data_IF_761430419848
#
_entry.id   IF_761430419848
#
_cell.length_a   1.000
_cell.length_b   1.000
_cell.length_c   1.000
_cell.angle_alpha   90.00
_cell.angle_beta   90.00
_cell.angle_gamma   90.00
#
_symmetry.space_group_name_H-M   'P 1'
#
loop_
_entity.id
_entity.type
_entity.pdbx_description
1 polymer ?
#
# COMPACT_ATOMS: atom_id res chain seq x y z
N UNK A 1 -12.46 -50.55 -33.67
CA UNK A 1 -13.86 -49.67 -33.01
C UNK A 1 -14.10 -48.62 -33.76
N UNK A 2 -14.69 -48.32 -35.35
CA UNK A 2 -15.06 -47.42 -35.63
C UNK A 2 -15.98 -46.62 -35.29
N UNK A 3 -15.89 -45.50 -35.40
CA UNK A 3 -16.62 -44.15 -35.00
C UNK A 3 -17.47 -44.36 -35.94
N UNK A 4 -19.37 -44.08 -35.99
CA UNK A 4 -20.32 -44.14 -36.81
C UNK A 4 -19.96 -42.41 -37.21
N UNK A 5 -20.25 -41.79 -38.23
CA UNK A 5 -20.17 -40.96 -39.08
C UNK A 5 -21.16 -40.02 -38.27
N UNK A 6 -22.38 -40.39 -37.65
CA UNK A 6 -22.95 -39.66 -36.99
C UNK A 6 -22.82 -39.26 -35.63
N UNK A 7 -21.54 -40.18 -34.71
CA UNK A 7 -21.48 -40.29 -33.69
C UNK A 7 -20.32 -39.24 -33.60
N UNK A 8 -19.50 -39.36 -34.41
CA UNK A 8 -18.30 -38.05 -34.66
C UNK A 8 -19.23 -36.65 -34.93
N UNK A 9 -19.95 -36.46 -35.78
CA UNK A 9 -20.70 -35.46 -35.64
C UNK A 9 -21.10 -34.69 -34.41
N UNK A 10 -22.11 -35.58 -33.67
CA UNK A 10 -22.49 -35.15 -32.45
C UNK A 10 -21.09 -34.52 -31.24
N UNK A 11 -20.29 -35.71 -31.83
CA UNK A 11 -18.86 -34.93 -30.69
C UNK A 11 -17.95 -33.89 -31.05
N UNK A 12 -17.68 -33.33 -32.09
CA UNK A 12 -17.63 -32.63 -33.06
C UNK A 12 -18.36 -31.34 -32.26
N UNK A 13 -19.46 -31.51 -32.82
CA UNK A 13 -20.73 -30.34 -31.99
C UNK A 13 -20.47 -30.04 -31.11
N UNK A 14 -20.52 -31.16 -29.99
CA UNK A 14 -20.25 -30.89 -28.29
C UNK A 14 -19.09 -30.29 -28.46
N UNK A 15 -17.52 -30.51 -28.86
CA UNK A 15 -16.81 -29.93 -28.83
C UNK A 15 -16.65 -28.65 -28.77
N UNK A 16 -17.05 -27.79 -29.92
CA UNK A 16 -17.60 -26.56 -30.49
C UNK A 16 -18.11 -25.85 -29.50
N UNK A 17 -19.65 -26.64 -29.13
CA UNK A 17 -20.11 -25.80 -27.86
C UNK A 17 -19.56 -25.67 -26.50
N UNK A 18 -19.08 -26.69 -25.88
CA UNK A 18 -17.78 -26.34 -25.34
C UNK A 18 -16.79 -25.52 -25.31
N UNK A 19 -16.45 -25.32 -26.61
CA UNK A 19 -15.24 -24.28 -26.54
C UNK A 19 -15.63 -23.05 -26.66
N UNK A 20 -17.33 -22.68 -27.99
CA UNK A 20 -17.77 -21.56 -26.90
C UNK A 20 -18.52 -21.54 -25.89
N UNK A 21 -18.51 -22.36 -24.95
CA UNK A 21 -19.10 -21.70 -23.69
C UNK A 21 -17.85 -20.77 -22.86
N UNK A 22 -16.38 -21.64 -23.14
CA UNK A 22 -15.43 -21.47 -22.12
C UNK A 22 -14.54 -19.98 -22.75
N UNK A 23 -15.19 -19.12 -24.06
CA UNK A 23 -14.65 -18.08 -24.49
C UNK A 23 -14.89 -16.59 -23.94
N UNK A 24 -16.63 -16.84 -23.71
CA UNK A 24 -17.04 -15.51 -23.07
C UNK A 24 -16.19 -15.24 -21.49
N UNK A 25 -16.03 -16.75 -20.84
CA UNK A 25 -15.29 -16.86 -19.81
C UNK A 25 -13.77 -16.03 -19.63
N UNK A 26 -13.04 -16.92 -20.54
CA UNK A 26 -11.91 -15.92 -20.71
C UNK A 26 -11.60 -14.85 -21.36
N UNK A 27 -12.72 -14.15 -22.08
CA UNK A 27 -13.06 -12.88 -22.08
C UNK A 27 -13.07 -11.94 -20.89
N UNK A 28 -14.17 -12.57 -20.42
CA UNK A 28 -14.36 -11.29 -19.08
C UNK A 28 -13.11 -11.52 -18.30
N UNK A 29 -12.43 -12.78 -17.80
CA UNK A 29 -11.26 -12.56 -16.85
C UNK A 29 -10.33 -11.84 -17.27
N UNK A 30 -10.21 -11.44 -18.98
CA UNK A 30 -9.06 -10.78 -19.10
C UNK A 30 -9.59 -9.45 -19.56
N UNK A 31 -10.62 -8.89 -19.47
CA UNK A 31 -11.45 -7.91 -19.23
C UNK A 31 -10.96 -7.14 -17.81
N UNK A 32 -11.53 -8.33 -16.42
CA UNK A 32 -10.96 -7.84 -15.32
C UNK A 32 -9.53 -7.64 -14.54
N UNK A 33 -8.62 -8.14 -15.29
CA UNK A 33 -7.22 -8.20 -15.00
C UNK A 33 -6.81 -6.75 -15.00
N UNK A 34 -6.74 -5.81 -16.34
CA UNK A 34 -6.46 -4.47 -15.90
C UNK A 34 -7.04 -3.56 -14.90
N UNK A 35 -8.25 -4.13 -14.91
CA UNK A 35 -8.47 -3.51 -13.52
C UNK A 35 -8.41 -3.67 -12.42
N UNK A 36 -7.90 -5.13 -12.01
CA UNK A 36 -7.40 -5.27 -10.57
C UNK A 36 -5.74 -4.49 -10.84
N UNK A 37 -5.44 -4.04 -12.13
CA UNK A 37 -3.84 -3.54 -11.98
C UNK A 37 -3.72 -2.49 -11.57
N UNK A 38 -4.81 -1.65 -12.23
CA UNK A 38 -5.02 -0.36 -11.91
C UNK A 38 -5.26 -0.01 -10.64
N UNK A 39 -6.48 -0.97 -9.66
CA UNK A 39 -6.58 -0.97 -8.53
C UNK A 39 -5.16 -0.75 -7.87
N UNK A 40 -4.51 -2.03 -7.99
CA UNK A 40 -3.45 -2.29 -7.14
C UNK A 40 -2.54 -1.48 -7.02
N UNK A 41 -2.15 -0.30 -8.13
CA UNK A 41 -0.98 0.43 -8.77
C UNK A 41 -1.54 1.75 -7.94
N UNK A 42 -2.76 2.23 -7.80
CA UNK A 42 -3.56 3.17 -6.81
C UNK A 42 -3.64 3.01 -5.61
N UNK A 43 -3.93 1.93 -5.21
CA UNK A 43 -3.74 1.45 -3.67
C UNK A 43 -2.13 1.56 -3.27
N UNK A 44 -1.08 0.82 -3.59
CA UNK A 44 0.11 1.02 -3.36
C UNK A 44 0.50 2.66 -3.92
N UNK A 45 0.31 3.03 -4.72
CA UNK A 45 0.61 5.19 -5.02
C UNK A 45 0.05 5.97 -2.92
N UNK A 46 -1.30 5.49 -3.09
CA UNK A 46 -2.32 5.90 -1.49
C UNK A 46 -0.70 5.58 -0.57
N UNK A 47 -0.63 4.35 -0.06
CA UNK A 47 0.40 3.71 0.91
C UNK A 47 1.49 4.06 0.94
N UNK A 48 2.21 4.83 -0.34
CA UNK A 48 3.67 5.51 -0.26
C UNK A 48 3.49 7.23 0.15
N UNK A 49 2.44 7.68 -0.37
CA UNK A 49 1.87 8.83 0.03
C UNK A 49 1.90 8.88 1.06
N UNK A 50 0.83 7.65 2.44
CA UNK A 50 1.11 7.69 3.66
C UNK A 50 2.30 7.58 4.03
N UNK A 51 3.10 6.80 3.81
CA UNK A 51 4.46 6.38 4.43
C UNK A 51 5.04 7.90 4.21
N UNK A 52 5.13 8.75 3.27
CA UNK A 52 5.51 9.23 3.11
C UNK A 52 5.81 11.30 3.94
N UNK A 53 4.14 11.07 4.65
CA UNK A 53 4.14 12.01 5.58
C UNK A 53 3.78 11.18 6.15
N UNK A 54 4.09 10.24 7.22
CA UNK A 54 4.05 9.76 8.21
C UNK A 54 5.41 9.72 8.74
N UNK A 55 6.20 9.27 7.90
CA UNK A 55 8.05 9.73 8.08
C UNK A 55 7.70 11.20 8.43
N UNK A 56 7.38 12.35 7.54
CA UNK A 56 7.52 13.63 7.61
C UNK A 56 6.95 13.67 9.05
N UNK A 57 6.36 13.27 9.78
CA UNK A 57 5.35 13.57 10.88
C UNK A 57 6.09 13.34 12.04
N UNK A 58 7.03 11.60 11.90
CA UNK A 58 7.81 11.34 12.69
C UNK A 58 9.09 12.49 12.75
N UNK A 59 9.60 12.88 11.87
CA UNK A 59 10.66 13.52 11.85
C UNK A 59 10.76 15.17 12.51
N UNK A 60 9.25 15.48 12.11
CA UNK A 60 9.06 17.07 12.79
C UNK A 60 8.82 16.49 14.43
N UNK A 61 8.55 15.75 14.84
CA UNK A 61 8.06 15.32 16.60
C UNK A 61 9.52 15.50 16.72
N UNK A 62 10.65 14.48 16.17
CA UNK A 62 11.53 14.45 16.69
C UNK A 62 12.76 15.77 17.13
N UNK A 63 12.49 16.45 15.92
CA UNK A 63 13.22 17.91 15.86
C UNK A 63 12.59 18.54 17.03
N UNK A 64 11.31 18.47 17.19
CA UNK A 64 10.45 19.48 18.48
C UNK A 64 10.82 18.86 19.97
N UNK A 65 11.13 17.16 19.87
CA UNK A 65 11.72 16.79 20.81
C UNK A 65 13.18 17.37 21.58
N UNK A 66 14.16 17.19 20.70
CA UNK A 66 14.96 17.59 20.61
C UNK A 66 14.85 19.46 20.80
N UNK A 67 14.37 20.63 20.12
CA UNK A 67 14.11 21.77 20.10
C UNK A 67 13.55 21.98 22.22
N UNK A 68 12.96 21.08 22.53
CA UNK A 68 12.43 21.45 23.78
C UNK A 68 13.38 20.92 25.02
N UNK A 69 14.31 19.65 24.85
CA UNK A 69 15.13 19.09 25.56
C UNK A 69 16.19 20.39 26.00
N UNK A 70 17.13 20.82 24.83
CA UNK A 70 18.02 21.80 24.38
C UNK A 70 17.34 22.67 25.34
N UNK A 71 16.01 23.59 25.27
CA UNK A 71 15.37 24.33 25.89
C UNK A 71 15.01 24.13 27.57
N UNK A 72 15.31 23.17 27.87
CA UNK A 72 14.85 22.24 29.37
C UNK A 72 16.48 22.92 30.07
N UNK A 73 17.08 22.15 29.27
CA UNK A 73 19.17 22.18 30.04
C UNK A 73 19.52 23.65 29.97
N UNK A 74 18.81 24.81 28.91
CA UNK A 74 19.28 25.98 29.44
C UNK A 74 18.75 26.61 30.30
N UNK A 75 17.33 26.74 30.74
CA UNK A 75 16.72 26.56 31.67
C UNK A 75 17.46 26.66 32.98
N UNK A 76 17.76 25.42 33.28
CA UNK A 76 18.19 24.72 34.08
C UNK A 76 20.31 24.89 34.27
N UNK A 77 20.71 25.34 33.36
CA UNK A 77 22.03 25.81 33.34
C UNK A 77 21.71 27.34 33.65
N UNK A 78 20.63 28.21 33.29
CA UNK A 78 20.60 29.50 33.63
C UNK A 78 19.64 29.88 35.03
N UNK A 79 19.04 28.59 35.61
CA UNK A 79 18.61 28.93 36.92
C UNK A 79 19.77 28.37 37.94
N UNK A 80 20.57 27.54 38.03
CA UNK A 80 21.61 27.21 38.71
C UNK A 80 22.58 28.19 39.05
N UNK A 81 22.58 28.80 38.56
CA UNK A 81 23.80 30.33 38.65
C UNK A 81 23.11 31.63 39.17
N UNK A 82 21.76 31.26 39.33
CA UNK A 82 20.93 32.69 39.47
C UNK A 82 20.39 32.36 41.19
N UNK A 83 20.26 30.92 41.29
CA UNK A 83 19.77 30.67 42.84
C UNK A 83 21.57 30.31 43.08
N UNK A 84 22.65 30.24 42.92
CA UNK A 84 24.02 29.98 43.49
C UNK A 84 23.97 31.98 44.13
N UNK A 85 23.97 33.15 43.12
CA UNK A 85 24.52 33.89 43.43
C UNK A 85 23.53 34.84 44.44
N UNK A 86 21.90 34.26 44.51
CA UNK A 86 20.96 34.50 45.30
C UNK A 86 21.43 34.09 47.08
N UNK A 87 22.09 33.15 47.13
CA UNK A 87 22.33 32.15 48.20
C UNK A 87 23.84 33.10 48.70
N UNK A 88 24.68 33.91 47.73
CA UNK A 88 25.26 34.52 48.45
C UNK A 88 25.09 35.91 48.28
N UNK A 89 24.08 36.24 48.73
CA UNK A 89 23.92 37.84 49.45
C UNK A 89 23.04 37.94 50.10
#
# INVERSE_FOLDING_TARGET
>A
MRIEPDHARTLIAKLVDDATALAPIVHNAGASLPELGSFFAAYNSCVEAFMARATEHCSRAESLAATALRNLETIENTDAPLAASLESL
#
